data_IF_498842236100
#
_entry.id   IF_498842236100
#
_cell.length_a   1.000
_cell.length_b   1.000
_cell.length_c   1.000
_cell.angle_alpha   90.00
_cell.angle_beta   90.00
_cell.angle_gamma   90.00
#
_symmetry.space_group_name_H-M   'P 1'
#
loop_
_entity.id
_entity.type
_entity.pdbx_description
1 polymer ?
#
# COMPACT_ATOMS: atom_id res chain seq x y z
N UNK A 1 44.24 -11.50 59.29
CA UNK A 1 44.22 -11.20 58.15
C UNK A 1 43.55 -12.62 57.30
N UNK A 2 42.46 -12.87 57.28
CA UNK A 2 41.55 -13.77 56.39
C UNK A 2 41.68 -13.56 55.01
N UNK A 3 42.23 -14.17 53.86
CA UNK A 3 42.05 -13.89 52.47
C UNK A 3 40.59 -15.11 52.84
N UNK A 4 39.60 -14.39 52.17
CA UNK A 4 38.35 -15.06 51.51
C UNK A 4 38.52 -15.20 49.75
N UNK A 5 38.57 -16.54 49.51
CA UNK A 5 38.75 -17.14 48.21
C UNK A 5 37.42 -17.82 47.62
N UNK A 6 36.51 -16.89 46.59
CA UNK A 6 35.10 -17.33 45.83
C UNK A 6 35.74 -17.84 44.72
N UNK A 7 35.28 -19.07 45.20
CA UNK A 7 34.92 -20.39 44.03
C UNK A 7 33.34 -19.76 43.04
N UNK A 8 33.62 -19.60 41.86
CA UNK A 8 33.02 -19.00 40.82
C UNK A 8 32.92 -20.63 40.32
N UNK A 9 31.78 -21.20 40.82
CA UNK A 9 31.24 -22.38 40.08
C UNK A 9 30.14 -21.95 38.54
N UNK A 10 30.92 -22.05 37.69
CA UNK A 10 30.52 -21.51 36.12
C UNK A 10 29.39 -22.75 36.19
N UNK A 11 27.99 -22.76 36.00
CA UNK A 11 27.36 -23.90 35.81
C UNK A 11 26.92 -23.64 34.22
N UNK A 12 27.22 -24.76 33.62
CA UNK A 12 27.28 -24.58 31.94
C UNK A 12 25.73 -25.19 31.70
N UNK A 13 24.74 -24.71 31.47
CA UNK A 13 23.28 -24.60 30.58
C UNK A 13 23.74 -25.21 29.60
N UNK A 14 23.58 -27.02 29.38
CA UNK A 14 23.74 -27.10 27.80
C UNK A 14 22.10 -26.83 26.82
N UNK A 15 22.30 -26.17 26.64
CA UNK A 15 20.73 -25.85 25.79
C UNK A 15 20.88 -26.43 24.54
N UNK A 16 20.25 -27.91 24.41
CA UNK A 16 20.36 -29.06 23.41
C UNK A 16 19.38 -27.91 22.11
N UNK A 17 19.31 -28.29 21.37
CA UNK A 17 18.86 -27.02 20.04
C UNK A 17 17.26 -28.14 19.86
N UNK A 18 16.24 -27.55 20.25
CA UNK A 18 15.10 -28.24 20.28
C UNK A 18 13.75 -27.60 19.35
N UNK A 19 15.00 -27.15 18.40
CA UNK A 19 14.31 -26.25 17.09
C UNK A 19 14.20 -27.73 15.64
N UNK A 20 14.98 -28.75 16.13
CA UNK A 20 15.21 -28.87 15.12
C UNK A 20 14.19 -30.39 13.98
N UNK A 21 13.31 -30.38 15.26
CA UNK A 21 12.00 -31.55 15.31
C UNK A 21 10.90 -30.99 14.31
N UNK A 22 11.01 -29.23 14.74
CA UNK A 22 9.59 -29.07 14.27
C UNK A 22 9.46 -28.85 12.52
N UNK A 23 11.10 -28.40 12.19
CA UNK A 23 11.60 -27.81 10.88
C UNK A 23 11.26 -29.34 10.20
N UNK A 24 11.52 -30.48 10.34
CA UNK A 24 12.11 -31.32 9.81
C UNK A 24 10.30 -32.35 9.60
N UNK A 25 9.10 -31.95 10.56
CA UNK A 25 7.70 -32.42 10.27
C UNK A 25 7.48 -31.80 9.53
N UNK A 26 7.58 -30.42 9.05
CA UNK A 26 7.05 -29.42 8.26
C UNK A 26 7.35 -29.96 6.68
N UNK A 27 8.82 -29.98 6.58
CA UNK A 27 9.19 -31.09 5.49
C UNK A 27 8.70 -32.05 4.78
N UNK A 28 8.94 -32.34 5.96
CA UNK A 28 8.08 -34.49 5.81
C UNK A 28 6.63 -34.34 4.95
N UNK A 29 5.82 -32.94 5.52
CA UNK A 29 4.09 -32.98 5.37
C UNK A 29 4.22 -32.40 3.96
N UNK A 30 5.21 -31.51 3.72
CA UNK A 30 5.12 -30.70 2.26
C UNK A 30 5.68 -31.99 1.51
N UNK A 31 6.62 -32.88 1.47
CA UNK A 31 7.16 -34.02 0.29
C UNK A 31 6.23 -35.28 0.26
N UNK A 32 5.22 -35.13 1.36
CA UNK A 32 4.04 -36.06 1.32
C UNK A 32 2.37 -35.67 0.28
N UNK A 33 2.57 -34.29 0.20
CA UNK A 33 1.69 -33.74 -0.79
C UNK A 33 1.82 -33.40 -1.96
N UNK A 34 3.00 -33.55 -2.40
CA UNK A 34 3.72 -33.34 -4.33
C UNK A 34 3.29 -34.15 -4.86
N UNK A 35 3.19 -35.84 -4.36
CA UNK A 35 3.26 -37.00 -4.97
C UNK A 35 1.86 -38.00 -4.87
N UNK A 36 1.06 -37.38 -4.33
CA UNK A 36 -0.06 -38.39 -4.77
C UNK A 36 -1.11 -38.29 -6.10
N UNK A 37 -1.19 -39.56 -7.08
CA UNK A 37 -2.30 -39.42 -7.98
C UNK A 37 -3.12 -38.92 -7.75
N UNK A 38 -3.72 -38.93 -6.60
CA UNK A 38 -5.25 -38.37 -5.99
C UNK A 38 -5.41 -37.01 -5.27
N UNK A 39 -4.44 -36.04 -5.91
CA UNK A 39 -4.64 -34.74 -5.97
C UNK A 39 -6.00 -34.64 -5.85
N UNK A 40 -6.74 -33.97 -5.42
CA UNK A 40 -8.04 -33.01 -5.84
C UNK A 40 -7.57 -32.25 -7.05
N UNK A 41 -8.34 -31.95 -8.21
CA UNK A 41 -8.49 -31.21 -9.34
C UNK A 41 -8.60 -29.85 -8.82
N UNK A 42 -7.47 -28.38 -9.42
CA UNK A 42 -8.26 -27.36 -8.75
C UNK A 42 -9.58 -26.79 -9.02
N UNK A 43 -9.76 -26.23 -7.76
CA UNK A 43 -11.01 -25.77 -7.78
C UNK A 43 -10.92 -24.30 -8.18
N UNK A 44 -11.47 -23.46 -9.40
CA UNK A 44 -11.75 -21.96 -9.36
C UNK A 44 -12.98 -21.16 -9.01
N UNK A 45 -12.15 -19.86 -8.72
CA UNK A 45 -10.67 -18.93 -9.55
C UNK A 45 -9.81 -19.61 -9.03
N UNK A 46 -8.18 -19.56 -9.81
CA UNK A 46 -7.42 -19.61 -9.27
C UNK A 46 -6.25 -18.44 -9.21
N UNK A 47 -5.76 -18.37 -8.26
CA UNK A 47 -5.02 -17.17 -7.89
C UNK A 47 -4.20 -16.99 -8.90
N UNK A 48 -3.89 -15.67 -9.66
CA UNK A 48 -2.47 -15.02 -10.99
C UNK A 48 -1.20 -15.81 -10.26
N UNK A 49 -0.40 -15.84 -11.13
CA UNK A 49 1.13 -15.52 -10.53
C UNK A 49 1.49 -14.54 -9.80
N UNK A 50 1.08 -13.22 -10.09
CA UNK A 50 1.21 -11.85 -9.33
C UNK A 50 0.28 -11.72 -8.25
N UNK A 51 -0.81 -12.38 -7.91
CA UNK A 51 -1.40 -12.90 -6.90
C UNK A 51 -1.00 -13.70 -5.66
N UNK A 52 0.35 -14.68 -5.53
CA UNK A 52 1.05 -15.66 -5.53
C UNK A 52 2.12 -14.99 -4.97
N UNK A 53 2.80 -13.91 -6.19
CA UNK A 53 3.94 -13.02 -5.27
C UNK A 53 3.64 -11.82 -4.68
N UNK A 54 2.38 -11.50 -4.67
CA UNK A 54 2.16 -10.64 -3.75
C UNK A 54 1.40 -10.67 -2.46
N UNK A 55 1.12 -12.08 -2.28
CA UNK A 55 0.33 -12.92 -0.43
C UNK A 55 1.82 -13.65 -0.20
N UNK A 56 3.25 -13.61 -1.03
CA UNK A 56 4.95 -13.91 -0.72
C UNK A 56 5.16 -12.79 1.29
N UNK A 57 4.75 -11.82 0.13
CA UNK A 57 5.02 -10.32 0.75
C UNK A 57 4.31 -10.58 2.44
N UNK A 58 3.45 -10.52 2.18
CA UNK A 58 2.90 -10.82 4.07
C UNK A 58 3.12 -10.16 4.88
N UNK A 59 4.03 -9.38 5.29
CA UNK A 59 4.00 -8.26 6.12
C UNK A 59 4.97 -7.21 5.57
N UNK A 60 4.18 -6.45 5.16
CA UNK A 60 4.83 -4.69 5.16
C UNK A 60 3.68 -3.55 6.00
N UNK A 61 4.55 -2.64 5.74
CA UNK A 61 3.69 -0.94 6.36
C UNK A 61 3.34 -0.36 5.13
N UNK A 62 2.45 0.80 5.97
CA UNK A 62 1.61 1.70 5.45
C UNK A 62 2.18 2.79 6.01
N UNK A 63 2.43 3.96 4.97
CA UNK A 63 3.44 5.35 5.53
C UNK A 63 2.31 6.22 5.42
N UNK A 64 1.31 7.14 5.75
CA UNK A 64 0.16 7.65 5.81
C UNK A 64 1.50 9.11 6.37
N UNK A 65 2.03 9.90 5.29
CA UNK A 65 2.64 11.71 5.75
C UNK A 65 1.92 11.93 4.44
N UNK A 66 1.21 13.06 4.83
CA UNK A 66 0.34 14.44 3.57
C UNK A 66 0.15 15.38 4.09
N UNK A 67 -1.10 15.76 3.86
CA UNK A 67 -1.79 16.90 4.10
C UNK A 67 -2.45 16.57 5.90
N UNK A 68 -2.15 15.49 6.03
CA UNK A 68 -3.22 15.11 7.12
C UNK A 68 -2.34 14.90 8.17
N UNK A 69 -1.03 14.80 7.94
CA UNK A 69 -0.10 15.40 8.71
C UNK A 69 0.36 16.63 8.93
N UNK A 70 -0.14 17.95 8.64
CA UNK A 70 0.18 19.07 8.78
C UNK A 70 -1.84 19.50 9.63
N UNK A 71 -2.69 18.94 9.22
CA UNK A 71 -3.81 19.64 9.62
C UNK A 71 -4.36 18.81 10.93
N UNK A 72 -3.87 17.84 11.13
CA UNK A 72 -4.40 16.83 12.37
C UNK A 72 -5.58 16.16 11.91
N UNK A 73 -5.99 15.77 10.56
CA UNK A 73 -7.45 15.62 10.58
C UNK A 73 -7.21 14.49 9.72
N UNK A 74 -8.41 12.84 10.18
CA UNK A 74 -7.52 11.59 9.59
C UNK A 74 -8.03 11.91 8.02
N UNK A 75 -9.27 12.41 7.72
CA UNK A 75 -8.85 12.90 6.53
C UNK A 75 -9.11 14.15 6.00
N UNK A 76 -9.08 14.75 5.33
CA UNK A 76 -8.96 16.26 4.84
C UNK A 76 -10.04 16.22 4.16
N UNK A 77 -10.34 17.92 4.30
CA UNK A 77 -12.06 18.31 3.49
C UNK A 77 -11.76 18.58 1.62
N UNK A 78 -10.36 18.41 1.66
CA UNK A 78 -10.33 18.88 0.36
C UNK A 78 -10.46 20.50 -0.21
N UNK A 79 -10.56 21.10 1.15
CA UNK A 79 -10.17 22.23 0.64
C UNK A 79 -8.94 23.16 1.46
N UNK A 80 -8.19 22.08 1.97
CA UNK A 80 -6.80 22.39 2.63
C UNK A 80 -6.13 23.39 1.17
N UNK A 81 -5.37 23.97 2.00
CA UNK A 81 -4.69 25.29 1.11
C UNK A 81 -3.41 24.46 0.81
N UNK A 82 -3.14 24.44 0.10
CA UNK A 82 -1.43 23.73 -0.53
C UNK A 82 -0.31 24.09 0.24
N UNK A 83 -0.18 25.39 0.46
CA UNK A 83 0.83 26.19 1.86
C UNK A 83 0.87 25.51 2.90
N UNK A 84 -0.61 24.82 3.54
CA UNK A 84 -0.29 24.19 4.67
C UNK A 84 0.97 22.72 4.49
N UNK A 85 1.13 22.67 3.52
CA UNK A 85 2.19 21.57 3.32
C UNK A 85 3.29 21.85 3.31
N UNK A 86 3.94 22.07 4.92
CA UNK A 86 5.29 22.76 4.58
C UNK A 86 6.31 22.46 5.48
N UNK A 87 6.89 21.08 5.04
CA UNK A 87 7.67 20.10 6.22
C UNK A 87 9.09 21.26 6.17
N UNK A 88 9.40 20.84 7.88
CA UNK A 88 10.19 21.72 8.06
C UNK A 88 12.05 21.15 7.87
N UNK A 89 11.91 19.96 6.88
CA UNK A 89 13.17 19.33 6.80
C UNK A 89 12.68 18.19 5.09
N UNK A 90 13.64 18.01 4.21
CA UNK A 90 13.03 17.07 3.28
C UNK A 90 12.32 15.76 4.28
N UNK A 91 11.38 15.39 3.52
CA UNK A 91 11.24 13.99 3.67
C UNK A 91 12.18 13.01 3.48
N UNK A 92 11.94 11.90 4.08
CA UNK A 92 13.62 11.10 4.35
C UNK A 92 12.80 9.64 3.88
N UNK A 93 12.35 9.17 3.02
CA UNK A 93 11.67 7.71 2.85
C UNK A 93 12.73 6.77 2.94
N UNK A 94 13.73 6.85 2.63
CA UNK A 94 14.97 6.19 3.41
C UNK A 94 15.18 5.47 4.55
N UNK A 95 15.28 6.39 5.35
CA UNK A 95 14.93 6.33 6.77
C UNK A 95 13.71 5.50 7.10
N UNK A 96 12.42 5.74 6.68
CA UNK A 96 11.51 5.26 7.00
C UNK A 96 11.29 3.88 6.65
N UNK A 97 11.85 3.36 5.66
CA UNK A 97 12.18 1.68 4.88
C UNK A 97 13.02 1.11 5.92
N UNK A 98 14.37 2.06 6.56
CA UNK A 98 14.87 1.32 7.02
C UNK A 98 14.66 0.85 8.53
N UNK A 99 13.79 1.14 9.09
CA UNK A 99 12.70 1.28 10.04
C UNK A 99 11.73 -0.37 9.61
N UNK A 100 11.26 -0.13 8.66
CA UNK A 100 10.45 -1.30 8.10
C UNK A 100 11.60 -2.59 8.23
N UNK A 101 12.67 -2.04 7.57
CA UNK A 101 13.49 -3.65 7.52
C UNK A 101 14.40 -4.03 8.77
N UNK A 102 14.04 -3.30 9.98
CA UNK A 102 14.66 -3.55 10.93
C UNK A 102 13.62 -4.26 11.90
N UNK A 103 12.34 -3.56 11.57
CA UNK A 103 11.06 -5.03 11.88
C UNK A 103 11.22 -6.20 10.89
N UNK A 104 11.87 -6.34 10.50
CA UNK A 104 10.92 -7.64 9.60
C UNK A 104 10.53 -7.65 8.18
N UNK A 105 9.86 -6.39 7.95
CA UNK A 105 9.12 -6.24 7.30
C UNK A 105 10.16 -6.41 5.82
N UNK A 106 8.85 -6.58 4.81
CA UNK A 106 9.08 -7.19 3.78
C UNK A 106 9.10 -5.87 1.81
N UNK A 107 8.33 -4.95 2.88
CA UNK A 107 7.96 -3.75 2.05
C UNK A 107 7.28 -2.74 2.63
N UNK A 108 6.81 -1.87 1.48
CA UNK A 108 6.03 -0.27 2.39
C UNK A 108 4.92 -0.33 1.19
N UNK A 109 4.42 0.22 1.44
CA UNK A 109 2.45 1.31 0.91
C UNK A 109 3.30 2.78 1.21
N UNK A 110 3.32 3.31 0.19
CA UNK A 110 3.47 5.13 0.73
C UNK A 110 2.18 5.78 0.29
N UNK A 111 1.31 6.59 1.21
CA UNK A 111 0.07 6.99 0.71
C UNK A 111 0.52 8.34 0.08
N UNK A 112 0.56 8.22 -1.31
CA UNK A 112 1.04 9.69 -2.22
C UNK A 112 -0.04 10.43 -2.62
N UNK A 113 -1.58 10.29 -2.63
CA UNK A 113 -2.56 10.79 -2.45
C UNK A 113 -3.47 10.46 -1.50
N UNK A 114 -4.22 11.15 -0.48
CA UNK A 114 -5.41 10.41 0.27
C UNK A 114 -6.63 11.29 -0.40
N UNK A 115 -7.99 11.49 0.85
CA UNK A 115 -8.92 11.68 0.23
C UNK A 115 -9.14 12.94 -0.11
N UNK A 116 -8.00 14.11 0.59
CA UNK A 116 -8.18 15.56 0.51
C UNK A 116 -7.70 15.98 -1.25
N UNK A 117 -7.36 14.88 -1.99
CA UNK A 117 -6.92 14.92 -3.00
C UNK A 117 -5.38 15.81 -3.28
N UNK A 118 -4.32 15.86 -2.12
CA UNK A 118 -3.52 16.38 -2.64
C UNK A 118 -2.25 15.56 -2.69
N UNK A 119 -1.53 15.82 -3.74
CA UNK A 119 -0.90 14.90 -4.68
C UNK A 119 0.70 15.14 -4.08
N UNK A 120 1.57 14.36 -3.39
CA UNK A 120 2.74 14.15 -2.80
C UNK A 120 3.79 14.44 -4.04
N UNK A 121 3.24 14.42 -4.83
CA UNK A 121 4.98 14.43 -6.34
C UNK A 121 3.78 15.72 -7.48
N UNK A 122 4.24 16.05 -8.05
CA UNK A 122 4.74 17.41 -9.21
C UNK A 122 4.05 16.41 -10.16
N UNK A 123 2.83 16.29 -10.13
CA UNK A 123 1.44 15.75 -11.13
C UNK A 123 1.13 16.98 -11.97
N UNK A 124 1.00 16.28 -13.54
CA UNK A 124 0.80 16.99 -14.37
C UNK A 124 -0.96 17.17 -14.28
N UNK A 125 -1.81 16.55 -13.87
CA UNK A 125 -2.78 16.30 -13.64
C UNK A 125 -4.00 17.06 -12.97
N UNK A 126 -3.49 17.98 -11.92
CA UNK A 126 -3.77 18.91 -11.26
C UNK A 126 -3.09 19.61 -10.32
N UNK A 127 -3.09 20.96 -10.10
CA UNK A 127 -2.27 22.26 -9.06
C UNK A 127 -2.64 21.88 -7.75
N UNK A 128 -3.36 20.73 -7.14
CA UNK A 128 -3.71 20.53 -5.82
C UNK A 128 -2.60 19.47 -5.66
N UNK A 129 -0.90 19.81 -5.55
CA UNK A 129 -0.03 18.85 -4.92
C UNK A 129 1.62 19.75 -4.42
N UNK A 130 2.27 19.42 -4.44
CA UNK A 130 3.71 19.86 -3.41
C UNK A 130 4.34 21.16 -4.91
N UNK A 131 3.59 21.04 -6.18
CA UNK A 131 3.99 22.11 -6.71
C UNK A 131 3.68 23.59 -6.07
N UNK A 132 2.63 23.78 -4.96
CA UNK A 132 2.19 24.87 -4.38
C UNK A 132 2.19 24.93 -3.02
N UNK A 133 3.08 24.02 -2.43
CA UNK A 133 3.71 23.45 -1.04
C UNK A 133 4.21 24.84 -0.35
N UNK A 134 4.12 25.38 0.78
CA UNK A 134 4.23 26.30 1.51
C UNK A 134 5.58 26.79 1.35
N UNK A 135 6.70 26.08 1.38
CA UNK A 135 8.33 26.19 1.55
C UNK A 135 8.99 25.33 0.23
N UNK A 136 10.15 25.86 0.25
CA UNK A 136 11.31 24.89 -0.76
C UNK A 136 11.11 23.62 -0.39
N UNK A 137 11.26 23.12 0.52
CA UNK A 137 11.15 21.51 1.04
C UNK A 137 9.92 20.82 0.68
N UNK A 138 9.03 21.58 0.81
CA UNK A 138 7.70 21.12 0.16
C UNK A 138 7.40 21.00 -1.03
N UNK A 139 7.80 22.03 -1.54
CA UNK A 139 7.95 22.21 -3.72
C UNK A 139 8.96 21.07 -4.18
N UNK A 140 9.96 20.74 -3.46
CA UNK A 140 10.81 19.59 -4.36
C UNK A 140 10.32 18.23 -3.80
N UNK A 141 9.49 18.32 -2.63
CA UNK A 141 9.09 17.02 -2.35
C UNK A 141 8.24 15.96 -3.80
N UNK A 142 8.79 14.59 -3.69
CA UNK A 142 8.46 14.04 -5.15
C UNK A 142 8.22 11.97 -3.99
N UNK A 143 6.88 12.01 -3.23
CA UNK A 143 7.41 10.50 -2.42
C UNK A 143 7.31 9.52 -3.24
N UNK A 144 6.74 9.51 -4.55
CA UNK A 144 6.92 8.37 -5.18
C UNK A 144 7.97 8.09 -5.42
N UNK A 145 9.12 8.98 -6.11
CA UNK A 145 10.49 8.65 -6.34
C UNK A 145 11.17 8.47 -5.60
N UNK A 146 11.08 9.03 -4.33
CA UNK A 146 12.11 9.03 -3.44
C UNK A 146 11.93 7.80 -2.52
N UNK A 147 10.90 7.12 -2.16
CA UNK A 147 10.20 5.98 -1.55
C UNK A 147 10.40 4.93 -2.65
N UNK A 148 10.57 4.67 -3.88
CA UNK A 148 10.47 3.68 -4.54
C UNK A 148 12.17 3.26 -4.67
N UNK A 149 12.88 4.53 -4.77
CA UNK A 149 14.70 4.66 -4.55
C UNK A 149 15.07 4.15 -3.69
N UNK A 150 14.13 4.39 -2.45
CA UNK A 150 15.08 3.80 -1.36
C UNK A 150 14.74 2.51 -0.87
N UNK A 151 13.41 2.16 -1.58
CA UNK A 151 12.91 0.59 -1.65
C UNK A 151 13.93 -0.25 -2.39
N UNK A 152 14.37 0.08 -3.45
CA UNK A 152 15.19 -0.75 -4.57
C UNK A 152 16.87 -0.79 -3.87
N UNK A 153 17.42 0.50 -3.56
CA UNK A 153 18.41 0.50 -2.78
C UNK A 153 18.66 -0.33 -1.38
N UNK A 154 17.15 -0.65 -0.52
CA UNK A 154 17.27 -1.67 0.84
C UNK A 154 16.91 -2.84 0.13
N UNK A 155 16.50 -3.36 -1.13
CA UNK A 155 15.92 -4.96 -1.78
C UNK A 155 14.68 -4.75 -1.40
N UNK A 156 13.98 -3.98 -0.78
CA UNK A 156 12.73 -3.97 0.09
C UNK A 156 11.69 -3.88 -1.52
N UNK A 157 10.30 -4.34 -1.14
CA UNK A 157 8.90 -4.07 -2.41
C UNK A 157 8.50 -3.05 -1.50
N UNK A 158 7.91 -2.29 -2.63
CA UNK A 158 6.95 -1.01 -2.34
C UNK A 158 5.76 -0.77 -3.24
N UNK A 159 5.41 -0.12 -2.78
CA UNK A 159 3.46 0.08 -3.63
C UNK A 159 3.04 1.53 -3.23
N UNK A 160 1.93 1.73 -4.09
CA UNK A 160 1.23 3.39 -3.86
C UNK A 160 0.17 3.47 -3.59
N UNK A 161 -0.58 3.75 -2.35
CA UNK A 161 -1.83 4.39 -1.99
C UNK A 161 -2.21 5.76 -2.99
N UNK A 162 -3.01 5.59 -3.67
CA UNK A 162 -3.66 6.48 -4.54
C UNK A 162 -5.42 6.68 -4.50
N UNK A 163 -6.02 7.42 -3.79
CA UNK A 163 -7.15 7.50 -3.71
C UNK A 163 -7.75 7.34 -4.77
N UNK A 164 -9.29 6.83 -5.39
CA UNK A 164 -9.80 7.08 -6.73
C UNK A 164 -10.62 8.30 -6.03
N UNK A 165 -11.56 8.51 -4.50
CA UNK A 165 -11.66 9.66 -4.33
C UNK A 165 -10.98 11.21 -4.17
N UNK A 166 -12.00 11.64 -4.83
CA UNK A 166 -11.08 13.21 -4.52
C UNK A 166 -11.98 14.22 -4.54
N UNK A 167 -12.12 14.54 -2.80
CA UNK A 167 -12.60 15.52 -2.65
C UNK A 167 -12.36 16.58 -2.46
N UNK A 168 -11.09 17.67 -3.25
CA UNK A 168 -10.67 18.81 -4.26
C UNK A 168 -11.33 19.06 -5.19
N UNK A 169 -11.04 18.10 -6.02
CA UNK A 169 -11.51 18.33 -7.18
C UNK A 169 -12.81 18.19 -8.04
N UNK A 170 -12.98 19.86 -8.34
CA UNK A 170 -14.52 20.06 -8.86
C UNK A 170 -14.77 18.97 -10.07
N UNK A 171 -14.06 17.99 -10.96
CA UNK A 171 -14.30 16.78 -12.14
C UNK A 171 -14.34 15.80 -11.37
N UNK A 172 -14.70 15.46 -9.95
CA UNK A 172 -15.30 14.54 -9.16
C UNK A 172 -16.48 14.21 -9.56
N UNK A 173 -17.01 12.81 -9.81
CA UNK A 173 -18.23 12.21 -10.33
C UNK A 173 -18.55 12.34 -11.55
N UNK A 174 -17.51 12.61 -12.94
CA UNK A 174 -17.63 12.84 -14.15
C UNK A 174 -16.60 11.87 -14.63
N UNK A 175 -16.73 11.80 -16.05
CA UNK A 175 -15.99 10.75 -16.50
C UNK A 175 -14.37 11.72 -16.82
N UNK A 176 -15.11 12.84 -17.06
CA UNK A 176 -13.61 13.62 -17.57
C UNK A 176 -12.34 13.60 -16.23
N UNK A 177 -13.11 13.37 -14.61
CA UNK A 177 -12.10 13.34 -13.48
C UNK A 177 -11.28 11.49 -14.12
N UNK A 178 -12.11 10.63 -14.36
CA UNK A 178 -11.47 9.43 -14.39
C UNK A 178 -9.94 9.49 -15.21
N UNK A 179 -11.05 10.12 -16.93
CA UNK A 179 -9.70 9.88 -17.68
C UNK A 179 -8.69 11.24 -17.57
N UNK A 180 -8.96 12.24 -16.89
CA UNK A 180 -8.13 13.34 -17.63
C UNK A 180 -7.27 13.80 -15.73
N UNK A 181 -7.86 13.03 -14.60
CA UNK A 181 -7.42 12.86 -13.45
C UNK A 181 -6.99 11.87 -13.13
N UNK A 182 -7.66 10.69 -12.52
CA UNK A 182 -7.49 9.50 -11.99
C UNK A 182 -6.39 8.66 -12.49
N UNK A 183 -6.94 7.98 -13.80
CA UNK A 183 -5.69 7.38 -14.86
C UNK A 183 -4.67 7.91 -15.14
N UNK A 184 -4.55 9.27 -15.20
CA UNK A 184 -3.28 9.97 -15.60
C UNK A 184 -2.17 9.87 -14.22
N UNK A 185 -3.00 9.63 -13.36
CA UNK A 185 -1.88 9.77 -11.47
C UNK A 185 -1.49 8.08 -11.58
N UNK A 186 -2.70 7.49 -11.84
CA UNK A 186 -2.02 5.97 -12.03
C UNK A 186 -0.98 5.66 -12.96
N UNK A 187 -1.20 6.30 -13.99
CA UNK A 187 -0.08 6.24 -15.00
C UNK A 187 1.34 6.63 -14.55
N UNK A 188 1.01 8.47 -14.59
CA UNK A 188 2.08 8.73 -13.68
C UNK A 188 3.05 7.88 -12.68
N UNK A 189 2.45 7.25 -11.42
CA UNK A 189 2.32 6.45 -10.66
C UNK A 189 3.32 5.09 -11.30
N UNK A 190 2.68 4.42 -11.74
CA UNK A 190 3.51 3.07 -12.75
C UNK A 190 4.93 3.58 -13.24
N UNK A 191 5.43 4.63 -13.40
CA UNK A 191 6.71 5.35 -14.08
C UNK A 191 7.48 5.37 -12.90
N UNK A 192 6.99 5.11 -11.63
CA UNK A 192 8.17 5.49 -10.84
C UNK A 192 8.79 3.93 -10.24
N UNK A 193 10.08 3.46 -10.93
CA UNK A 193 10.36 2.33 -11.04
C UNK A 193 9.27 0.97 -11.52
N UNK A 194 10.38 -0.28 -11.10
CA UNK A 194 9.59 -1.43 -12.42
C UNK A 194 8.91 -2.70 -11.10
N UNK A 195 9.44 -2.67 -10.00
CA UNK A 195 8.90 -3.99 -9.39
C UNK A 195 7.94 -2.76 -8.28
N UNK A 196 7.25 -2.38 -8.74
CA UNK A 196 5.76 -2.26 -7.62
C UNK A 196 5.11 -3.67 -7.38
N UNK A 197 4.97 -3.87 -6.30
CA UNK A 197 4.28 -5.12 -6.06
C UNK A 197 2.89 -5.01 -5.89
N UNK A 198 2.11 -3.37 -5.23
CA UNK A 198 0.68 -2.88 -4.96
C UNK A 198 0.28 -1.88 -5.25
N UNK A 199 -0.59 -1.32 -5.61
CA UNK A 199 -1.38 -0.22 -6.33
C UNK A 199 -2.36 -0.33 -5.54
N UNK A 200 -2.92 0.76 -4.26
CA UNK A 200 -4.04 0.61 -3.67
C UNK A 200 -4.92 1.38 -3.16
N UNK A 201 -6.27 1.30 -3.88
CA UNK A 201 -7.36 1.87 -3.99
C UNK A 201 -8.41 1.80 -2.98
N UNK A 202 -8.49 3.12 -2.30
CA UNK A 202 -9.37 3.88 -0.90
C UNK A 202 -10.36 4.10 -1.22
N UNK A 203 -10.79 4.54 -0.34
CA UNK A 203 -12.52 5.55 -0.90
C UNK A 203 -12.98 5.38 -2.27
N UNK A 204 -13.38 4.66 -3.07
CA UNK A 204 -13.94 4.83 -4.24
C UNK A 204 -15.63 5.00 -4.12
N UNK A 205 -16.42 4.76 -2.95
CA UNK A 205 -17.49 5.28 -3.73
C UNK A 205 -18.17 6.62 -3.44
N UNK A 206 -17.09 7.81 -3.21
CA UNK A 206 -16.82 9.02 -3.03
C UNK A 206 -17.84 9.56 -1.43
N UNK A 207 -18.40 10.17 -1.49
CA UNK A 207 -18.99 11.00 -0.12
C UNK A 207 -18.87 12.43 0.06
N UNK A 208 -18.95 12.93 0.73
CA UNK A 208 -19.19 14.70 1.18
C UNK A 208 -17.35 15.25 1.00
N UNK A 209 -17.27 16.44 0.19
CA UNK A 209 -16.40 16.87 -0.06
C UNK A 209 -16.51 18.01 -0.51
N UNK A 210 -15.39 18.95 -0.51
CA UNK A 210 -15.57 20.35 -1.28
C UNK A 210 -15.41 20.45 -3.00
N UNK A 211 -14.94 19.76 -3.51
CA UNK A 211 -15.43 19.98 -5.15
C UNK A 211 -14.65 21.02 -5.68
N UNK A 212 -14.34 21.97 -5.53
CA UNK A 212 -14.35 23.22 -5.84
C UNK A 212 -14.83 24.38 -5.40
N UNK A 213 -15.26 24.10 -4.44
CA UNK A 213 -16.39 25.26 -3.86
C UNK A 213 -17.68 24.40 -3.91
N UNK A 214 -18.07 23.31 -4.48
CA UNK A 214 -19.38 22.89 -4.35
C UNK A 214 -20.04 22.53 -3.54
N UNK A 215 -19.01 22.03 -2.21
CA UNK A 215 -19.71 21.39 -1.13
C UNK A 215 -20.86 20.46 -1.03
N UNK A 216 -20.59 19.50 -1.35
CA UNK A 216 -21.59 18.41 -1.99
C UNK A 216 -21.60 17.03 -1.17
N UNK A 217 -22.74 16.33 -1.28
CA UNK A 217 -22.54 14.71 -1.54
C UNK A 217 -21.78 14.08 -3.05
N UNK A 218 -20.82 13.47 -3.16
CA UNK A 218 -21.20 12.52 -4.62
C UNK A 218 -20.70 11.31 -4.02
N UNK A 219 -21.85 10.59 -4.55
CA UNK A 219 -22.03 9.07 -4.72
C UNK A 219 -21.51 8.61 -5.92
N UNK A 220 -20.29 7.73 -6.51
CA UNK A 220 -20.27 7.15 -7.80
C UNK A 220 -21.20 6.06 -8.09
N UNK A 221 -21.65 5.21 -7.36
CA UNK A 221 -22.63 3.74 -7.84
C UNK A 221 -21.70 2.95 -7.51
N UNK A 222 -21.32 2.20 -8.67
CA UNK A 222 -21.01 0.97 -9.30
C UNK A 222 -19.22 1.83 -9.32
N UNK A 223 -18.46 1.44 -8.19
CA UNK A 223 -16.97 2.10 -8.58
C UNK A 223 -16.20 1.20 -9.72
N UNK A 224 -16.85 0.11 -10.13
CA UNK A 224 -15.94 -0.84 -10.92
C UNK A 224 -16.36 -0.22 -12.19
N UNK A 225 -17.37 0.07 -12.57
CA UNK A 225 -17.95 0.89 -14.05
C UNK A 225 -17.52 2.22 -13.71
N UNK A 226 -17.78 3.30 -13.04
CA UNK A 226 -17.54 4.78 -12.79
C UNK A 226 -15.81 4.95 -13.44
N UNK A 227 -15.21 4.11 -12.48
CA UNK A 227 -13.52 4.23 -12.60
C UNK A 227 -12.55 3.41 -13.88
N UNK A 228 -13.72 2.50 -14.41
CA UNK A 228 -12.96 2.20 -15.89
C UNK A 228 -11.54 1.32 -15.50
N UNK A 229 -12.75 0.28 -14.47
CA UNK A 229 -11.73 -0.68 -14.15
C UNK A 229 -10.80 -2.02 -14.83
N UNK A 230 -11.54 -1.91 -16.23
CA UNK A 230 -10.87 -2.73 -17.36
C UNK A 230 -9.79 -2.11 -17.93
N UNK A 231 -10.16 -0.61 -18.03
CA UNK A 231 -8.37 -0.02 -18.94
C UNK A 231 -7.74 0.73 -17.84
N UNK A 232 -7.94 0.47 -16.43
CA UNK A 232 -7.42 0.90 -15.25
C UNK A 232 -5.94 -0.21 -14.98
N UNK A 233 -6.88 -1.30 -14.87
CA UNK A 233 -6.10 -2.54 -14.79
C UNK A 233 -4.88 -2.92 -16.12
N UNK A 234 -5.50 -2.83 -17.06
CA UNK A 234 -4.77 -2.95 -18.81
C UNK A 234 -3.60 -2.03 -18.79
N UNK A 235 -3.88 -0.83 -18.16
CA UNK A 235 -3.04 0.08 -18.26
C UNK A 235 -2.25 0.03 -17.07
N UNK A 236 -2.13 -0.12 -16.48
CA UNK A 236 -1.26 -0.76 -15.34
C UNK A 236 -0.22 -1.85 -15.64
N UNK A 237 -1.20 -2.46 -15.70
CA UNK A 237 -0.33 -4.14 -16.01
C UNK A 237 0.56 -4.39 -17.31
N UNK A 238 0.15 -3.27 -18.08
CA UNK A 238 1.03 -3.08 -19.25
C UNK A 238 2.52 -2.49 -19.39
N UNK A 239 2.62 -1.57 -18.28
CA UNK A 239 3.64 -0.85 -17.18
C UNK A 239 4.27 -1.82 -16.65
N UNK A 240 3.47 -2.66 -15.30
CA UNK A 240 3.55 -3.11 -13.89
C UNK A 240 2.89 -4.87 -14.00
N UNK A 241 3.42 -5.74 -14.99
CA UNK A 241 2.52 -7.15 -15.19
C UNK A 241 2.61 -7.56 -13.90
N UNK A 242 3.36 -7.27 -12.66
CA UNK A 242 3.76 -7.97 -11.33
C UNK A 242 2.75 -7.25 -10.48
N UNK A 243 2.26 -6.06 -10.41
CA UNK A 243 1.72 -5.42 -9.59
C UNK A 243 0.16 -5.66 -9.67
N UNK A 244 -0.15 -5.88 -8.04
CA UNK A 244 -1.44 -6.01 -7.54
C UNK A 244 -2.49 -5.07 -7.70
N UNK A 245 -3.40 -5.06 -8.18
CA UNK A 245 -4.66 -3.76 -7.47
C UNK A 245 -5.38 -4.17 -6.26
N UNK A 246 -5.56 -3.32 -5.42
CA UNK A 246 -5.81 -3.59 -3.90
C UNK A 246 -7.20 -2.34 -3.97
N UNK A 247 -8.38 -3.30 -3.78
CA UNK A 247 -9.64 -2.25 -3.85
C UNK A 247 -10.46 -2.19 -5.24
N UNK A 248 -10.40 -1.12 -5.75
CA UNK A 248 -11.20 -1.00 -6.44
C UNK A 248 -9.95 -1.60 -7.84
N UNK A 249 -10.35 -2.38 -8.68
CA UNK A 249 -9.79 -3.51 -9.61
C UNK A 249 -9.83 -4.61 -9.40
N UNK A 250 -10.30 -5.42 -7.89
CA UNK A 250 -10.26 -6.74 -7.38
C UNK A 250 -9.59 -7.39 -7.27
N UNK A 251 -8.37 -7.24 -7.46
CA UNK A 251 -7.08 -8.75 -7.56
C UNK A 251 -6.73 -8.65 -6.09
N UNK A 252 -7.09 -8.25 -5.18
CA UNK A 252 -6.82 -8.07 -3.75
C UNK A 252 -8.15 -7.91 -2.67
N UNK A 253 -9.37 -8.76 -1.72
CA UNK A 253 -10.13 -8.13 -1.79
C UNK A 253 -10.01 -8.19 -0.09
N UNK A 254 -10.74 -6.75 0.32
CA UNK A 254 -10.57 -6.91 2.11
C UNK A 254 -11.24 -7.64 2.45
N UNK A 255 -10.54 -8.47 3.73
CA UNK A 255 -11.21 -9.98 4.33
C UNK A 255 -12.10 -9.09 6.13
N UNK A 256 -11.40 -8.09 6.52
CA UNK A 256 -11.95 -7.33 7.68
C UNK A 256 -13.21 -6.50 7.75
N UNK A 257 -13.09 -5.48 8.58
CA UNK A 257 -13.99 -4.74 8.35
C UNK A 257 -12.98 -3.40 9.65
N UNK A 258 -13.56 -1.88 9.45
CA UNK A 258 -12.90 -0.81 10.94
C UNK A 258 -12.89 -1.23 12.10
N UNK A 259 -13.71 -2.33 12.05
CA UNK A 259 -13.57 -2.75 13.86
C UNK A 259 -12.25 -3.72 14.19
N UNK A 260 -11.84 -4.27 12.92
CA UNK A 260 -10.85 -4.62 13.43
C UNK A 260 -11.24 -6.52 13.28
N UNK A 261 -11.95 -7.02 13.07
CA UNK A 261 -12.63 -8.73 12.93
C UNK A 261 -12.34 -9.33 11.44
N UNK A 262 -12.27 -10.60 11.29
CA UNK A 262 -12.68 -10.80 10.44
C UNK A 262 -13.79 -11.74 10.48
N UNK A 263 -14.63 -12.53 9.95
CA UNK A 263 -15.42 -13.64 10.15
C UNK A 263 -15.18 -14.87 10.13
N UNK A 264 -16.15 -16.14 11.11
CA UNK A 264 -15.42 -17.33 11.14
C UNK A 264 -14.71 -17.89 10.43
N UNK A 265 -15.20 -18.09 9.07
CA UNK A 265 -15.13 -18.71 8.16
C UNK A 265 -14.88 -17.62 6.70
N UNK A 266 -13.19 -17.31 6.67
CA UNK A 266 -12.93 -16.48 5.12
C UNK A 266 -11.81 -17.11 4.03
N UNK A 267 -12.73 -17.82 2.71
CA UNK A 267 -11.74 -17.83 1.85
C UNK A 267 -10.75 -17.02 1.63
N UNK A 268 -9.87 -17.81 0.64
CA UNK A 268 -8.38 -17.26 0.20
C UNK A 268 -8.82 -16.07 -1.38
N UNK A 269 -9.51 -17.03 -1.72
CA UNK A 269 -10.33 -16.59 -2.95
C UNK A 269 -11.62 -16.35 -3.03
N UNK A 270 -12.05 -14.91 -3.82
CA UNK A 270 -12.97 -15.06 -3.67
C UNK A 270 -13.80 -14.87 -5.18
N UNK A 271 -15.04 -14.78 -6.01
CA UNK A 271 -15.07 -14.47 -7.18
C UNK A 271 -15.82 -12.90 -7.61
N UNK A 272 -15.13 -12.17 -7.06
CA UNK A 272 -14.68 -10.67 -7.21
C UNK A 272 -16.31 -10.34 -7.47
N UNK A 273 -17.34 -10.50 -7.02
CA UNK A 273 -18.66 -9.96 -6.51
C UNK A 273 -18.80 -9.60 -5.33
N UNK A 274 -17.87 -9.24 -4.33
CA UNK A 274 -17.91 -9.06 -2.86
C UNK A 274 -17.57 -7.61 -2.25
#
# INVERSE_FOLDING_TARGET
>A
MKKITYLLSALALSAAPVISSAQSQFSLQSQTLTNSDNEPGPVFPLPTERQLKWNETEFYAFFHYGMNTYTNLEWGNGDEAESIFAPTAAPNPEQWLKAVQAAGMKGGIAVVKHHDGFCLWPTSSTTHSVVKAGNAFGRETNIPRDFAAAAQKLGLKYGFYVSPWDRNSALYGTDKYVKDVFLRQCAELATYGTDQFEMWFDGANGGDGYYGGQNKTINVGDANVYYDVPNLRDSVHKILPDCVMWGVGGEARWIGNEQGWAGETNWCMGDGTS
#
